data_IF_381196654432
#
_entry.id   IF_381196654432
#
_cell.length_a   1.000
_cell.length_b   1.000
_cell.length_c   1.000
_cell.angle_alpha   90.00
_cell.angle_beta   90.00
_cell.angle_gamma   90.00
#
_symmetry.space_group_name_H-M   'P 1'
#
loop_
_entity.id
_entity.type
_entity.pdbx_description
1 polymer ?
#
# COMPACT_ATOMS: atom_id res chain seq x y z
N UNK A 1 7.11 -18.05 -0.48
CA UNK A 1 7.75 -16.77 -1.00
C UNK A 1 6.09 -16.17 -0.79
N UNK A 2 6.87 -15.51 0.49
CA UNK A 2 5.99 -14.35 1.18
C UNK A 2 6.18 -13.35 -0.06
N UNK A 3 4.65 -12.57 0.01
CA UNK A 3 4.77 -10.94 -0.76
C UNK A 3 3.88 -10.04 0.29
N UNK A 4 4.72 -8.47 0.03
CA UNK A 4 4.58 -7.82 0.45
C UNK A 4 4.03 -6.58 -0.18
N UNK A 5 2.77 -5.60 0.41
CA UNK A 5 2.06 -4.93 -0.44
C UNK A 5 2.39 -3.49 0.14
N UNK A 6 2.91 -2.47 -0.58
CA UNK A 6 2.83 -0.47 -0.27
C UNK A 6 1.79 -0.11 -0.62
N UNK A 7 0.73 0.80 -0.33
CA UNK A 7 0.11 1.49 -0.69
C UNK A 7 0.31 3.11 -0.16
N UNK A 8 0.28 3.91 -1.34
CA UNK A 8 0.52 5.25 -1.78
C UNK A 8 -0.89 6.00 -1.72
N UNK A 9 -1.21 6.82 -0.67
CA UNK A 9 -2.56 7.19 -0.52
C UNK A 9 -2.32 9.04 -1.08
N UNK A 10 -2.93 9.48 -2.18
CA UNK A 10 -3.41 10.69 -2.63
C UNK A 10 -5.28 11.22 -2.31
N UNK A 11 -5.35 12.57 -2.40
CA UNK A 11 -6.84 12.92 -2.12
C UNK A 11 -7.89 12.27 -3.10
N UNK A 12 -7.24 11.93 -4.33
CA UNK A 12 -8.52 11.13 -4.95
C UNK A 12 -8.48 9.78 -5.75
N UNK A 13 -6.97 9.17 -5.14
CA UNK A 13 -6.66 8.10 -5.66
C UNK A 13 -5.74 7.63 -4.60
N UNK A 14 -4.90 5.93 -4.87
CA UNK A 14 -4.01 5.74 -4.21
C UNK A 14 -2.70 4.50 -5.21
N UNK A 15 -1.76 4.45 -5.22
CA UNK A 15 -1.12 3.43 -5.78
C UNK A 15 -0.79 2.56 -4.67
N UNK A 16 -0.95 0.84 -5.25
CA UNK A 16 -0.90 -0.02 -4.95
C UNK A 16 0.11 -1.00 -5.55
N UNK A 17 1.15 -1.04 -5.22
CA UNK A 17 2.38 -1.85 -4.94
C UNK A 17 2.16 -3.27 -4.45
N UNK A 18 1.93 -4.47 -4.90
CA UNK A 18 2.70 -5.60 -4.47
C UNK A 18 4.19 -6.04 -4.87
N UNK A 19 4.90 -6.58 -4.08
CA UNK A 19 6.29 -6.87 -4.29
C UNK A 19 6.70 -8.40 -3.87
N UNK A 20 7.24 -9.21 -4.20
CA UNK A 20 8.30 -10.63 -3.41
C UNK A 20 9.22 -9.97 -2.84
N UNK A 21 9.65 -11.53 -1.92
CA UNK A 21 10.68 -10.79 -1.39
C UNK A 21 12.34 -10.99 -1.80
N UNK A 22 11.95 -10.68 -3.10
CA UNK A 22 13.38 -10.11 -3.66
C UNK A 22 12.96 -9.18 -4.58
N UNK A 23 12.41 -8.47 -3.90
CA UNK A 23 12.18 -6.90 -4.20
C UNK A 23 11.76 -7.04 -5.66
N UNK A 24 10.66 -7.93 -6.28
CA UNK A 24 10.49 -8.38 -7.79
C UNK A 24 8.99 -7.76 -7.60
N UNK A 25 8.60 -6.57 -8.45
CA UNK A 25 7.14 -6.01 -8.58
C UNK A 25 6.52 -7.30 -9.21
N UNK A 26 5.49 -7.19 -9.25
CA UNK A 26 4.29 -8.43 -9.06
C UNK A 26 3.49 -7.42 -9.75
N UNK A 27 3.05 -6.92 -9.17
CA UNK A 27 1.32 -5.53 -9.36
C UNK A 27 2.09 -4.24 -8.77
N UNK A 28 1.83 -3.65 -9.78
CA UNK A 28 1.50 -1.39 -9.74
C UNK A 28 0.29 -1.11 -10.17
N UNK A 29 -0.35 -0.31 -9.26
CA UNK A 29 -1.71 0.13 -10.10
C UNK A 29 -1.73 1.27 -9.33
N UNK A 30 -2.52 2.23 -10.36
CA UNK A 30 -2.88 3.64 -9.56
C UNK A 30 -4.84 3.66 -9.51
N UNK A 31 -5.71 3.43 -8.64
CA UNK A 31 -6.80 2.90 -8.45
C UNK A 31 -7.46 4.04 -7.61
N UNK A 32 -8.76 4.65 -8.03
CA UNK A 32 -9.68 5.38 -7.12
C UNK A 32 -9.83 5.33 -5.75
N UNK A 33 -10.06 5.94 -4.68
CA UNK A 33 -10.29 5.85 -3.13
C UNK A 33 -11.39 5.45 -2.90
N UNK A 34 -11.46 3.89 -2.69
CA UNK A 34 -12.72 2.96 -2.78
C UNK A 34 -11.81 1.54 -2.69
N UNK A 35 -11.93 1.22 -1.59
CA UNK A 35 -11.91 -0.12 -0.77
C UNK A 35 -12.09 -0.98 -1.81
N UNK A 36 -12.90 -1.43 -1.46
CA UNK A 36 -13.57 -2.31 -2.86
C UNK A 36 -12.73 -2.81 -3.81
N UNK A 37 -11.94 -1.54 -4.83
CA UNK A 37 -11.14 -1.60 -5.76
C UNK A 37 -9.90 -2.20 -5.22
N UNK A 38 -9.08 -1.97 -3.79
CA UNK A 38 -8.07 -2.42 -3.58
C UNK A 38 -8.41 -4.11 -2.66
N UNK A 39 -9.05 -4.66 -2.22
CA UNK A 39 -9.62 -5.81 -1.74
C UNK A 39 -9.07 -6.31 -3.41
N UNK A 40 -10.16 -6.32 -4.43
CA UNK A 40 -10.55 -7.15 -5.40
C UNK A 40 -8.83 -7.31 -6.34
N UNK A 41 -8.08 -5.60 -6.07
CA UNK A 41 -6.58 -6.00 -6.66
C UNK A 41 -5.72 -7.07 -5.82
N UNK A 42 -6.23 -7.25 -4.35
CA UNK A 42 -5.30 -7.90 -3.29
C UNK A 42 -5.42 -9.30 -3.11
N UNK A 43 -6.98 -9.82 -3.54
CA UNK A 43 -7.63 -11.21 -3.05
C UNK A 43 -6.41 -12.11 -4.02
N UNK A 44 -5.76 -11.89 -5.28
CA UNK A 44 -4.73 -13.00 -5.42
C UNK A 44 -3.86 -13.44 -4.71
N UNK A 45 -3.47 -12.18 -4.22
CA UNK A 45 -2.08 -12.39 -3.16
C UNK A 45 -2.56 -12.79 -1.93
N UNK A 46 -3.69 -12.57 -0.94
CA UNK A 46 -4.31 -12.56 0.29
C UNK A 46 -3.69 -13.68 0.95
N UNK A 47 -3.71 -14.75 0.22
CA UNK A 47 -2.70 -16.25 1.44
C UNK A 47 -1.39 -16.43 1.53
N UNK A 48 -0.79 -15.21 0.61
CA UNK A 48 0.87 -15.34 0.79
C UNK A 48 1.04 -13.80 1.50
N UNK A 49 0.14 -13.06 1.44
CA UNK A 49 0.48 -10.98 1.81
C UNK A 49 1.16 -11.34 3.36
N UNK A 50 1.98 -10.87 3.38
CA UNK A 50 3.17 -10.85 4.75
C UNK A 50 1.95 -9.72 5.25
N UNK A 51 2.32 -8.44 5.03
CA UNK A 51 1.92 -7.64 5.42
C UNK A 51 1.29 -5.90 4.29
N UNK A 52 0.32 -5.75 4.46
CA UNK A 52 -0.10 -4.03 4.06
C UNK A 52 0.82 -2.75 4.48
N UNK A 53 2.18 -2.42 4.30
CA UNK A 53 2.50 -0.92 4.60
C UNK A 53 1.36 0.24 3.86
N UNK A 54 1.03 0.91 4.73
CA UNK A 54 -0.17 2.05 4.06
C UNK A 54 0.77 3.25 5.00
N UNK A 55 1.21 4.48 3.73
CA UNK A 55 1.51 5.53 4.34
C UNK A 55 0.67 6.57 4.61
N UNK A 56 0.96 7.16 5.95
CA UNK A 56 -0.06 7.53 6.66
C UNK A 56 -0.67 9.16 6.61
N UNK A 57 -0.07 9.72 5.27
CA UNK A 57 -0.26 10.93 5.16
C UNK A 57 -1.64 11.48 4.79
N UNK A 58 -2.51 11.29 4.54
CA UNK A 58 -3.77 11.50 3.93
C UNK A 58 -4.84 10.76 4.38
N UNK A 59 -5.90 10.94 4.83
CA UNK A 59 -6.89 10.43 5.56
C UNK A 59 -6.86 8.70 5.24
N UNK A 60 -5.80 8.30 5.79
CA UNK A 60 -5.70 7.07 5.51
C UNK A 60 -6.64 5.80 6.71
N UNK A 61 -7.34 6.16 7.96
CA UNK A 61 -8.82 5.41 8.65
C UNK A 61 -9.40 4.51 7.81
N UNK A 62 -9.87 5.52 6.65
CA UNK A 62 -11.36 4.16 6.09
C UNK A 62 -10.45 3.24 5.22
N UNK A 63 -8.99 2.84 4.48
CA UNK A 63 -8.51 2.00 4.17
C UNK A 63 -7.83 0.51 4.73
N UNK A 64 -7.37 1.25 5.96
CA UNK A 64 -6.66 0.56 7.02
C UNK A 64 -8.05 0.08 8.06
N UNK A 65 -9.07 0.61 8.11
CA UNK A 65 -9.85 -0.27 8.72
C UNK A 65 -10.79 -0.97 7.75
N UNK A 66 -11.18 -0.92 6.26
CA UNK A 66 -11.63 -1.78 5.56
C UNK A 66 -10.39 -2.76 5.50
N UNK A 67 -9.12 -2.59 5.11
CA UNK A 67 -8.32 -3.70 4.85
C UNK A 67 -8.13 -4.63 5.82
N UNK A 68 -8.66 -4.09 7.48
CA UNK A 68 -8.43 -5.00 8.76
C UNK A 68 -9.52 -5.39 8.96
N UNK A 69 -10.65 -4.78 8.30
CA UNK A 69 -12.27 -5.16 7.97
C UNK A 69 -11.82 -6.99 7.07
N UNK A 70 -11.60 -7.17 6.38
CA UNK A 70 -11.22 -8.07 4.76
C UNK A 70 -9.98 -8.79 5.60
N UNK A 71 -9.50 -9.07 6.63
CA UNK A 71 -8.78 -10.00 7.57
C UNK A 71 -6.82 -9.13 7.12
N UNK A 72 -6.43 -8.29 6.39
CA UNK A 72 -5.28 -7.97 6.03
C UNK A 72 -4.68 -7.84 7.39
N UNK A 73 -3.31 -7.96 7.56
CA UNK A 73 -2.06 -7.10 8.50
C UNK A 73 -2.01 -6.08 7.65
N UNK A 74 -2.35 -5.21 8.20
CA UNK A 74 -2.08 -3.42 8.08
C UNK A 74 -0.57 -3.26 8.54
N UNK A 75 -0.04 -2.06 8.56
CA UNK A 75 1.22 -1.70 9.24
C UNK A 75 1.20 -0.26 8.80
N UNK A 76 0.85 0.64 9.52
CA UNK A 76 0.78 2.18 9.29
C UNK A 76 2.43 2.58 8.90
N UNK A 77 2.30 3.20 8.15
CA UNK A 77 4.43 3.50 7.63
C UNK A 77 4.26 4.98 7.87
N UNK A 78 4.40 5.61 8.83
CA UNK A 78 4.99 7.51 8.57
C UNK A 78 6.34 8.09 8.04
N UNK A 79 6.03 8.77 6.36
CA UNK A 79 6.82 8.84 5.66
C UNK A 79 8.18 10.10 6.81
N UNK A 80 7.92 10.25 7.05
CA UNK A 80 8.76 11.45 8.10
C UNK A 80 9.23 10.32 9.24
N UNK A 81 9.22 9.28 9.63
CA UNK A 81 9.59 8.41 10.33
C UNK A 81 10.30 7.49 9.71
N UNK A 82 10.96 7.30 8.37
CA UNK A 82 11.59 6.52 8.13
C UNK A 82 12.97 7.06 7.04
N UNK A 83 14.62 6.97 7.58
CA UNK A 83 15.13 7.08 7.59
C UNK A 83 15.68 7.72 6.18
N UNK A 84 15.07 6.31 5.29
CA UNK A 84 15.72 5.79 3.94
C UNK A 84 14.92 7.02 2.92
N UNK A 85 13.88 8.16 3.28
CA UNK A 85 13.69 8.91 2.80
C UNK A 85 13.94 10.37 3.12
N UNK A 86 14.81 9.92 4.11
CA UNK A 86 15.58 11.94 4.44
C UNK A 86 16.75 12.13 3.23
N UNK A 87 16.16 12.38 2.26
CA UNK A 87 16.76 12.99 0.75
C UNK A 87 16.43 12.24 -0.80
N UNK A 88 15.36 11.55 -0.98
CA UNK A 88 14.70 10.50 -1.72
C UNK A 88 13.75 11.03 -2.09
N UNK A 89 12.77 12.00 -1.78
CA UNK A 89 12.01 13.16 -2.53
C UNK A 89 12.34 12.99 -3.57
N UNK A 90 12.24 12.92 -4.32
CA UNK A 90 12.41 12.79 -6.35
C UNK A 90 10.36 12.86 -6.31
N UNK A 91 10.11 14.00 -6.27
CA UNK A 91 8.80 14.03 -7.02
C UNK A 91 8.29 13.73 -8.07
N UNK A 92 8.35 12.72 -8.78
CA UNK A 92 7.82 12.60 -9.85
C UNK A 92 5.78 12.29 -9.83
N UNK A 93 5.15 13.46 -9.83
CA UNK A 93 3.95 13.86 -9.48
C UNK A 93 3.68 14.74 -11.15
N UNK A 94 3.58 13.29 -12.04
CA UNK A 94 2.75 13.78 -13.27
C UNK A 94 1.80 13.22 -13.50
#
# INVERSE_FOLDING_TARGET
MAFYCGIDLHSNNHVVVVIDENDQRLEERRIGNDVSLTLSLLAPYQDRLVAIAVESTFNWYWLVDGLQAAGFRVELVNPAGIKQYEGLKYTDDR
#
